data_IF_952466320265
#
_entry.id   IF_952466320265
#
_cell.length_a   1.000
_cell.length_b   1.000
_cell.length_c   1.000
_cell.angle_alpha   90.00
_cell.angle_beta   90.00
_cell.angle_gamma   90.00
#
_symmetry.space_group_name_H-M   'P 1'
#
loop_
_entity.id
_entity.type
_entity.pdbx_description
1 polymer ?
#
# COMPACT_ATOMS: atom_id res chain seq x y z
N UNK A 1 64.80 -38.39 65.23
CA UNK A 1 65.16 -39.14 63.72
C UNK A 1 63.74 -39.91 63.33
N UNK A 2 63.17 -38.63 63.11
CA UNK A 2 62.51 -38.31 62.27
C UNK A 2 62.57 -38.46 60.59
N UNK A 3 62.20 -40.20 60.22
CA UNK A 3 62.75 -40.02 58.98
C UNK A 3 61.32 -39.66 58.46
N UNK A 4 61.57 -38.73 56.78
CA UNK A 4 60.82 -37.77 55.91
C UNK A 4 60.41 -38.90 55.12
N UNK A 5 58.95 -39.42 54.78
CA UNK A 5 58.58 -40.11 53.80
C UNK A 5 58.55 -39.40 52.41
N UNK A 6 58.88 -39.58 51.21
CA UNK A 6 58.89 -39.18 49.95
C UNK A 6 57.44 -39.03 49.55
N UNK A 7 57.42 -37.87 48.87
CA UNK A 7 56.01 -37.39 48.83
C UNK A 7 55.58 -38.55 46.92
N UNK A 8 54.76 -38.61 46.08
CA UNK A 8 54.40 -39.37 45.62
C UNK A 8 54.78 -38.27 43.84
N UNK A 9 55.13 -39.02 43.37
CA UNK A 9 55.72 -38.13 41.93
C UNK A 9 54.56 -37.77 41.04
N UNK A 10 54.95 -36.25 40.59
CA UNK A 10 53.98 -35.74 39.71
C UNK A 10 53.57 -36.11 38.50
N UNK A 11 52.29 -36.20 38.77
CA UNK A 11 51.37 -36.40 37.23
C UNK A 11 51.34 -35.84 35.89
N UNK A 12 51.50 -35.83 35.24
CA UNK A 12 51.37 -35.12 33.39
C UNK A 12 50.87 -34.19 33.82
N UNK A 13 50.97 -32.93 33.19
CA UNK A 13 50.33 -31.36 33.18
C UNK A 13 49.25 -31.42 32.22
N UNK A 14 48.06 -31.49 32.24
CA UNK A 14 47.08 -31.25 31.69
C UNK A 14 47.40 -30.50 30.66
N UNK A 15 46.71 -30.72 29.42
CA UNK A 15 47.22 -30.07 27.70
C UNK A 15 46.09 -28.65 27.69
N UNK A 16 46.95 -27.65 27.09
CA UNK A 16 45.83 -26.35 27.13
C UNK A 16 44.71 -27.05 25.95
N UNK A 17 43.42 -27.24 26.71
CA UNK A 17 42.11 -27.69 25.72
C UNK A 17 40.86 -26.80 26.14
N UNK A 18 41.74 -25.53 25.64
CA UNK A 18 40.29 -24.85 25.65
C UNK A 18 40.67 -23.95 24.18
N UNK A 19 40.29 -24.34 22.96
CA UNK A 19 40.35 -23.27 21.75
C UNK A 19 39.29 -24.16 20.78
N UNK A 20 37.89 -24.27 21.60
CA UNK A 20 36.73 -24.60 21.35
C UNK A 20 36.00 -24.21 20.14
N UNK A 21 36.87 -22.96 19.39
CA UNK A 21 37.27 -22.92 17.97
C UNK A 21 38.19 -22.51 16.96
N UNK A 22 38.95 -23.51 16.03
CA UNK A 22 39.87 -23.17 15.66
C UNK A 22 39.83 -22.08 14.84
N UNK A 23 40.93 -21.36 14.46
CA UNK A 23 40.58 -19.92 13.20
C UNK A 23 39.93 -20.36 12.35
N UNK A 24 40.23 -21.53 11.59
CA UNK A 24 39.82 -21.73 10.31
C UNK A 24 38.36 -21.94 10.30
N UNK A 25 37.83 -22.51 11.44
CA UNK A 25 36.69 -23.18 11.89
C UNK A 25 35.37 -21.76 12.06
N UNK A 26 36.46 -20.85 12.70
CA UNK A 26 35.50 -19.06 12.70
C UNK A 26 35.91 -18.70 11.28
N UNK A 27 36.63 -18.43 10.76
CA UNK A 27 36.45 -18.13 8.83
C UNK A 27 35.14 -19.05 8.34
N UNK A 28 35.34 -20.21 8.12
CA UNK A 28 34.56 -21.28 7.79
C UNK A 28 32.82 -20.68 7.90
N UNK A 29 31.95 -20.59 9.55
CA UNK A 29 31.20 -20.43 9.76
C UNK A 29 30.52 -18.66 9.13
N UNK A 30 31.98 -17.58 9.63
CA UNK A 30 31.97 -16.60 8.60
C UNK A 30 31.41 -16.59 7.16
N UNK A 31 32.36 -17.28 6.81
CA UNK A 31 32.00 -17.10 4.64
C UNK A 31 31.13 -17.94 4.56
N UNK A 32 30.61 -19.13 5.37
CA UNK A 32 28.88 -19.30 4.84
C UNK A 32 27.78 -18.21 5.71
N UNK A 33 27.94 -17.73 6.51
CA UNK A 33 26.86 -16.29 6.98
C UNK A 33 27.30 -15.45 5.50
N UNK A 34 28.05 -14.99 5.43
CA UNK A 34 28.26 -14.09 4.35
C UNK A 34 27.40 -14.45 3.26
N UNK A 35 27.79 -15.80 2.69
CA UNK A 35 26.90 -16.86 1.91
C UNK A 35 25.47 -16.62 1.83
N UNK A 36 24.84 -17.03 3.27
CA UNK A 36 23.45 -16.94 3.22
C UNK A 36 22.83 -15.26 3.23
N UNK A 37 23.78 -14.06 3.62
CA UNK A 37 23.18 -13.35 3.22
C UNK A 37 23.09 -12.57 1.90
N UNK A 38 24.26 -12.90 1.09
CA UNK A 38 24.49 -12.66 0.04
C UNK A 38 23.06 -13.55 -0.88
N UNK A 39 23.04 -15.04 -0.93
CA UNK A 39 21.53 -15.33 -1.21
C UNK A 39 20.50 -14.97 -0.73
N UNK A 40 19.95 -14.48 0.61
CA UNK A 40 19.04 -14.03 1.00
C UNK A 40 19.02 -12.15 0.45
N UNK A 41 19.40 -11.43 0.07
CA UNK A 41 19.53 -10.50 -0.67
C UNK A 41 19.27 -10.58 -1.69
N UNK A 42 20.00 -11.58 -2.21
CA UNK A 42 19.50 -11.74 -4.09
C UNK A 42 18.31 -12.12 -4.55
N UNK A 43 17.74 -13.23 -3.36
CA UNK A 43 16.35 -13.93 -3.45
C UNK A 43 15.59 -12.57 -3.16
N UNK A 44 15.49 -11.73 -2.55
CA UNK A 44 14.81 -10.61 -1.68
C UNK A 44 14.27 -9.23 -2.70
N UNK A 45 15.75 -9.28 -3.75
CA UNK A 45 15.98 -7.84 -4.83
C UNK A 45 15.13 -9.12 -6.01
N UNK A 46 15.11 -10.32 -6.32
CA UNK A 46 14.39 -11.24 -7.25
C UNK A 46 12.84 -10.64 -7.02
N UNK A 47 12.30 -11.35 -5.90
CA UNK A 47 11.13 -10.97 -5.28
C UNK A 47 10.84 -9.80 -5.20
N UNK A 48 11.33 -8.40 -5.20
CA UNK A 48 10.72 -7.28 -5.80
C UNK A 48 10.39 -6.85 -6.61
N UNK A 49 11.20 -7.46 -7.88
CA UNK A 49 11.35 -7.52 -9.51
C UNK A 49 10.18 -8.24 -10.17
N UNK A 50 10.14 -9.11 -9.43
CA UNK A 50 8.39 -10.31 -10.28
C UNK A 50 7.48 -9.98 -9.41
N UNK A 51 7.17 -9.05 -7.75
CA UNK A 51 6.03 -8.79 -7.42
C UNK A 51 5.37 -7.30 -7.78
N UNK A 52 6.34 -6.85 -9.14
CA UNK A 52 5.49 -6.05 -9.74
C UNK A 52 4.70 -4.41 -8.77
N UNK A 53 5.67 -3.37 -8.76
CA UNK A 53 4.62 -2.32 -8.88
C UNK A 53 4.51 -2.20 -7.29
N UNK A 54 5.40 -1.31 -6.19
CA UNK A 54 4.98 -1.28 -4.67
C UNK A 54 6.17 -0.83 -3.64
N UNK A 55 7.37 -0.62 -4.06
CA UNK A 55 7.91 -0.06 -2.81
C UNK A 55 9.24 1.02 -3.87
N UNK A 56 8.61 2.28 -3.55
CA UNK A 56 9.85 3.61 -3.38
C UNK A 56 9.61 3.95 -4.94
N UNK A 57 9.26 4.41 -5.41
CA UNK A 57 9.79 5.02 -6.53
C UNK A 57 9.07 6.53 -6.38
N UNK A 58 10.40 7.17 -6.20
CA UNK A 58 10.07 9.10 -6.36
C UNK A 58 9.35 8.73 -7.42
N UNK A 59 7.85 9.02 -7.40
CA UNK A 59 7.52 9.20 -8.54
C UNK A 59 7.45 10.83 -9.34
N UNK A 60 8.62 10.33 -10.16
CA UNK A 60 8.25 11.33 -11.32
C UNK A 60 6.88 11.53 -11.33
N UNK A 61 6.27 12.36 -11.51
CA UNK A 61 4.60 12.39 -11.85
C UNK A 61 4.60 11.97 -13.35
N UNK A 62 4.63 10.83 -13.89
CA UNK A 62 3.99 10.07 -15.15
C UNK A 62 2.90 10.53 -14.80
N UNK A 63 2.11 11.74 -15.56
CA UNK A 63 0.56 11.61 -16.07
C UNK A 63 0.32 10.90 -16.41
N UNK A 64 -0.48 10.41 -15.75
CA UNK A 64 -1.16 8.89 -15.91
C UNK A 64 -2.33 9.22 -16.56
N UNK A 65 -3.03 8.85 -17.92
CA UNK A 65 -3.93 9.05 -18.61
C UNK A 65 -4.96 9.96 -17.16
N UNK A 66 -5.88 10.65 -17.63
CA UNK A 66 -6.62 11.66 -16.95
C UNK A 66 -7.73 10.63 -16.29
N UNK A 67 -8.67 10.52 -15.68
CA UNK A 67 -9.32 9.21 -14.90
C UNK A 67 -10.50 9.59 -16.18
N UNK A 68 -11.00 8.26 -16.70
CA UNK A 68 -12.22 7.80 -17.14
C UNK A 68 -13.32 8.22 -16.67
N UNK A 69 -14.08 8.94 -16.66
CA UNK A 69 -15.05 9.77 -15.80
C UNK A 69 -16.42 8.90 -16.04
N UNK A 70 -16.61 8.29 -17.56
CA UNK A 70 -17.65 6.68 -17.70
C UNK A 70 -17.37 6.11 -16.86
N UNK A 71 -16.12 5.63 -16.61
CA UNK A 71 -15.76 4.46 -16.22
C UNK A 71 -16.39 4.02 -14.92
N UNK A 72 -15.92 5.41 -14.03
CA UNK A 72 -16.14 5.74 -12.61
C UNK A 72 -17.59 5.90 -12.46
N UNK A 73 -18.39 7.04 -13.31
CA UNK A 73 -20.01 6.90 -12.88
C UNK A 73 -20.51 5.19 -13.52
N UNK A 74 -19.88 4.32 -14.09
CA UNK A 74 -20.62 3.13 -14.40
C UNK A 74 -20.57 1.96 -12.75
N UNK A 75 -19.09 2.37 -11.84
CA UNK A 75 -18.31 1.93 -11.12
C UNK A 75 -19.23 2.09 -9.73
N UNK A 76 -19.24 3.21 -9.61
CA UNK A 76 -19.84 4.05 -8.82
C UNK A 76 -21.31 4.49 -8.27
N UNK A 77 -21.73 5.00 -10.12
CA UNK A 77 -22.94 5.49 -9.97
C UNK A 77 -24.05 5.46 -10.70
N UNK A 78 -23.99 4.81 -11.73
CA UNK A 78 -24.80 4.31 -12.14
C UNK A 78 -26.34 2.90 -11.47
N UNK A 79 -25.92 1.96 -10.83
CA UNK A 79 -26.59 1.27 -9.79
C UNK A 79 -27.32 2.29 -9.61
N UNK A 80 -27.32 3.62 -8.41
CA UNK A 80 -28.09 4.12 -8.16
C UNK A 80 -29.43 5.03 -9.25
N UNK A 81 -28.18 6.04 -9.77
CA UNK A 81 -28.49 6.93 -10.70
C UNK A 81 -29.07 6.53 -12.40
N UNK A 82 -28.87 5.15 -12.70
CA UNK A 82 -29.59 4.54 -13.75
C UNK A 82 -28.48 4.86 -14.73
N UNK A 83 -28.63 3.89 -16.05
CA UNK A 83 -27.89 4.49 -17.46
C UNK A 83 -27.86 6.17 -17.55
N UNK A 84 -27.07 6.45 -18.16
CA UNK A 84 -26.77 7.63 -18.71
C UNK A 84 -27.53 8.83 -17.92
N UNK A 85 -27.60 8.34 -16.01
CA UNK A 85 -27.92 9.31 -15.53
C UNK A 85 -29.50 9.70 -15.36
N UNK A 86 -30.15 8.73 -16.22
CA UNK A 86 -31.53 9.23 -16.21
C UNK A 86 -32.54 9.12 -14.99
N UNK A 87 -31.76 8.53 -13.85
CA UNK A 87 -32.40 7.84 -12.89
C UNK A 87 -32.74 6.73 -13.10
N UNK A 88 -32.86 5.66 -11.32
CA UNK A 88 -33.30 4.78 -10.83
C UNK A 88 -33.94 4.74 -9.68
N UNK A 89 -33.37 4.11 -8.56
CA UNK A 89 -32.97 4.60 -7.23
C UNK A 89 -32.80 5.78 -6.71
N UNK A 90 -31.96 6.49 -6.93
CA UNK A 90 -31.70 7.62 -7.32
C UNK A 90 -32.37 8.71 -8.48
N UNK A 91 -32.52 10.09 -7.96
CA UNK A 91 -32.89 10.97 -9.14
C UNK A 91 -31.84 10.98 -10.38
N UNK A 92 -32.84 11.63 -11.42
CA UNK A 92 -31.61 12.15 -12.74
C UNK A 92 -30.66 13.21 -12.08
N UNK A 93 -29.38 12.91 -12.69
CA UNK A 93 -28.49 13.87 -12.24
C UNK A 93 -28.50 14.68 -13.24
N UNK A 94 -29.17 14.98 -14.37
CA UNK A 94 -29.44 16.34 -15.54
C UNK A 94 -29.09 17.73 -15.02
N UNK A 95 -29.94 18.19 -14.17
CA UNK A 95 -29.59 18.90 -13.28
C UNK A 95 -27.92 19.51 -12.52
N UNK A 96 -27.10 18.49 -12.17
CA UNK A 96 -26.39 18.27 -11.85
C UNK A 96 -24.92 19.10 -12.73
N UNK A 97 -24.97 18.73 -13.84
CA UNK A 97 -24.39 18.97 -15.03
C UNK A 97 -24.23 20.33 -14.75
N UNK A 98 -25.15 21.20 -15.36
CA UNK A 98 -25.07 22.72 -14.46
C UNK A 98 -24.85 23.30 -13.61
N UNK A 99 -24.31 22.35 -12.95
CA UNK A 99 -23.55 22.88 -11.64
C UNK A 99 -22.13 23.37 -11.80
N UNK A 100 -21.79 23.95 -10.81
CA UNK A 100 -20.17 24.80 -10.58
C UNK A 100 -19.40 23.42 -10.26
N UNK A 101 -18.56 23.15 -10.50
CA UNK A 101 -17.49 21.92 -10.11
C UNK A 101 -17.17 22.09 -8.40
N UNK A 102 -17.27 23.37 -7.80
CA UNK A 102 -17.00 22.87 -6.62
C UNK A 102 -18.38 22.78 -5.70
N UNK A 103 -19.60 23.16 -6.44
CA UNK A 103 -21.21 22.72 -5.89
C UNK A 103 -21.35 20.95 -6.31
N UNK A 104 -20.96 20.48 -7.40
CA UNK A 104 -20.55 19.24 -7.47
C UNK A 104 -19.98 18.06 -6.61
N UNK A 105 -18.62 18.95 -6.30
CA UNK A 105 -17.58 18.02 -5.81
C UNK A 105 -18.38 18.24 -4.29
N UNK A 106 -19.00 19.66 -3.63
CA UNK A 106 -19.58 19.53 -2.10
C UNK A 106 -20.71 18.06 -2.00
N UNK A 107 -21.38 18.39 -3.39
CA UNK A 107 -22.54 17.17 -3.43
C UNK A 107 -22.37 15.87 -3.27
N UNK A 108 -21.23 15.50 -3.87
CA UNK A 108 -20.59 14.09 -3.87
C UNK A 108 -19.78 13.99 -2.77
N UNK A 109 -18.90 14.96 -2.02
CA UNK A 109 -18.09 14.62 -0.76
C UNK A 109 -18.99 14.69 0.45
N UNK A 110 -20.29 15.91 0.41
CA UNK A 110 -20.57 16.32 1.76
C UNK A 110 -22.24 16.07 1.77
N UNK A 111 -22.54 15.87 0.89
CA UNK A 111 -24.55 15.54 0.28
C UNK A 111 -24.84 16.78 -0.11
N UNK A 112 -23.84 18.04 0.26
CA UNK A 112 -24.84 19.61 0.43
C UNK A 112 -24.90 19.67 -1.36
N UNK A 113 -25.99 20.64 -1.58
CA UNK A 113 -26.53 20.33 -3.25
C UNK A 113 -26.38 22.42 -2.90
N UNK A 114 -26.71 22.47 -4.36
CA UNK A 114 -25.96 24.50 -4.43
C UNK A 114 -27.25 24.99 -4.18
N UNK A 115 -28.57 24.32 -3.68
CA UNK A 115 -29.48 25.58 -3.11
C UNK A 115 -29.89 24.76 -1.34
N UNK A 116 -28.13 24.01 -0.89
CA UNK A 116 -28.53 24.08 0.48
C UNK A 116 -29.40 23.22 1.04
N UNK A 117 -29.99 22.43 0.51
CA UNK A 117 -30.52 21.08 0.28
C UNK A 117 -29.31 20.02 1.04
N UNK A 118 -29.69 18.91 1.70
CA UNK A 118 -28.80 17.77 2.37
C UNK A 118 -29.63 16.82 1.30
N UNK A 119 -28.96 15.94 1.00
CA UNK A 119 -29.34 14.87 0.42
C UNK A 119 -29.35 13.61 1.11
N UNK A 120 -30.20 12.77 0.80
CA UNK A 120 -30.88 11.77 1.78
C UNK A 120 -29.54 10.40 1.62
N UNK A 121 -29.71 10.12 3.20
CA UNK A 121 -28.56 8.39 3.65
C UNK A 121 -28.36 7.94 2.80
N UNK A 122 -29.11 7.25 2.04
CA UNK A 122 -29.15 6.41 0.88
C UNK A 122 -27.98 6.82 -0.24
N UNK A 123 -27.87 8.19 -0.50
CA UNK A 123 -26.36 8.72 -1.21
C UNK A 123 -25.59 9.02 -0.94
N UNK A 124 -24.28 7.65 -0.42
CA UNK A 124 -23.28 7.87 0.34
C UNK A 124 -22.83 9.13 0.28
N UNK A 125 -21.91 9.73 1.26
CA UNK A 125 -20.92 10.39 1.18
C UNK A 125 -19.86 9.79 0.97
N UNK A 126 -19.01 10.25 -0.53
CA UNK A 126 -17.91 9.66 -0.93
C UNK A 126 -16.45 10.36 -0.27
N UNK A 127 -17.12 11.60 0.61
CA UNK A 127 -15.60 11.63 1.62
C UNK A 127 -15.54 10.49 2.26
N UNK A 128 -16.35 9.73 3.02
CA UNK A 128 -16.35 8.43 4.24
C UNK A 128 -16.15 7.21 3.00
N UNK A 129 -17.01 7.00 2.21
CA UNK A 129 -16.77 5.64 1.73
C UNK A 129 -15.84 5.64 0.53
N UNK A 130 -15.14 6.34 -0.46
CA UNK A 130 -14.22 6.38 -1.28
C UNK A 130 -14.74 6.12 -2.43
N UNK A 131 -14.31 6.40 -3.68
CA UNK A 131 -14.71 5.73 -5.35
C UNK A 131 -14.42 4.56 -5.29
N UNK A 132 -13.32 4.30 -4.69
CA UNK A 132 -12.20 2.91 -5.61
C UNK A 132 -11.18 2.64 -3.91
N UNK A 133 -12.24 2.54 -2.66
CA UNK A 133 -11.44 2.12 -1.21
C UNK A 133 -11.05 3.38 -1.05
N UNK A 134 -10.63 4.58 -1.64
CA UNK A 134 -9.78 5.65 -1.44
C UNK A 134 -10.91 6.81 -0.98
N UNK A 135 -10.10 7.69 -0.58
CA UNK A 135 -10.71 9.34 -0.81
C UNK A 135 -10.83 9.83 -2.31
N UNK A 136 -11.75 10.39 -2.79
CA UNK A 136 -11.82 10.30 -4.35
C UNK A 136 -11.31 11.67 -4.37
N UNK A 137 -10.38 11.29 -5.30
CA UNK A 137 -9.10 13.13 -6.01
C UNK A 137 -9.90 13.70 -6.68
N UNK A 138 -9.49 14.88 -6.80
CA UNK A 138 -10.48 16.27 -7.88
C UNK A 138 -10.04 15.37 -9.00
N UNK A 139 -9.04 15.09 -9.23
CA UNK A 139 -9.25 14.50 -10.96
C UNK A 139 -10.38 13.66 -11.03
N UNK A 140 -10.58 12.96 -10.44
CA UNK A 140 -11.49 11.72 -10.23
C UNK A 140 -13.05 12.46 -10.63
N UNK A 141 -13.33 13.38 -9.41
CA UNK A 141 -14.67 14.26 -9.84
C UNK A 141 -15.00 15.56 -10.65
N UNK A 142 -13.88 16.09 -11.49
CA UNK A 142 -13.83 16.69 -12.67
C UNK A 142 -14.30 15.63 -13.75
N UNK A 143 -14.04 15.21 -13.44
CA UNK A 143 -14.06 13.95 -14.92
C UNK A 143 -15.07 13.01 -14.14
N UNK A 144 -15.88 12.59 -13.74
CA UNK A 144 -17.18 12.24 -13.37
C UNK A 144 -17.77 13.28 -13.94
N UNK A 145 -17.66 15.34 -13.35
CA UNK A 145 -18.36 16.01 -13.78
C UNK A 145 -18.54 16.50 -15.24
N UNK A 146 -17.72 15.68 -15.83
CA UNK A 146 -17.08 16.36 -17.32
C UNK A 146 -18.18 15.45 -17.98
N UNK A 147 -17.74 14.08 -17.84
CA UNK A 147 -18.99 12.90 -18.35
C UNK A 147 -20.27 13.46 -18.21
N UNK A 148 -20.96 14.02 -16.88
CA UNK A 148 -22.53 14.11 -16.63
C UNK A 148 -22.64 15.60 -17.61
N UNK A 149 -21.87 16.32 -17.77
CA UNK A 149 -22.30 17.42 -19.08
C UNK A 149 -22.30 16.70 -20.62
N UNK A 150 -21.54 15.71 -20.94
CA UNK A 150 -21.56 15.07 -22.06
C UNK A 150 -23.17 14.12 -21.74
N UNK A 151 -23.47 14.07 -21.12
CA UNK A 151 -25.06 13.31 -21.07
C UNK A 151 -26.18 13.83 -21.78
N UNK A 152 -27.01 13.61 -22.13
CA UNK A 152 -28.56 14.11 -23.16
C UNK A 152 -29.70 14.38 -21.67
#
# INVERSE_FOLDING_TARGET
MSGAHPGPPAGPRPAPEDRWFTRRQVAAFAAVLAMAAALGTAAYQTGGRLAGTGGGAVVTAAAGSPPDGRALYAASCAGCHGPDAAGALGPALRASAGWRGADFTRAVLEGRTPDGRQLGAVMPRFAAVGLDGSAPTQAQLDALHAYLKTLP
#
